data_IF_394024374383
#
_entry.id   IF_394024374383
#
_cell.length_a   1.000
_cell.length_b   1.000
_cell.length_c   1.000
_cell.angle_alpha   90.00
_cell.angle_beta   90.00
_cell.angle_gamma   90.00
#
_symmetry.space_group_name_H-M   'P 1'
#
loop_
_entity.id
_entity.type
_entity.pdbx_description
1 polymer ?
#
# COMPACT_ATOMS: atom_id res chain seq x y z
N UNK A 1 3.53 -21.72 -0.04
CA UNK A 1 2.83 -20.84 -1.11
C UNK A 1 2.88 -19.19 -0.38
N UNK A 2 2.76 -18.00 -0.97
CA UNK A 2 3.14 -16.97 -0.23
C UNK A 2 2.12 -15.84 -0.95
N UNK A 3 1.55 -14.61 0.03
CA UNK A 3 0.49 -13.96 -0.02
C UNK A 3 0.97 -13.24 -1.31
N UNK A 4 -0.18 -12.76 -1.98
CA UNK A 4 0.41 -11.22 -3.25
C UNK A 4 1.00 -10.52 -2.49
N UNK A 5 1.93 -9.53 -3.39
CA UNK A 5 2.17 -8.23 -3.05
C UNK A 5 2.25 -7.35 -3.80
N UNK A 6 2.71 -5.76 -3.80
CA UNK A 6 2.31 -4.71 -4.28
C UNK A 6 3.71 -4.15 -4.50
N UNK A 7 3.77 -4.24 -5.78
CA UNK A 7 4.61 -3.18 -6.44
C UNK A 7 4.91 -1.74 -6.11
N UNK A 8 6.16 -1.14 -6.52
CA UNK A 8 5.58 0.63 -6.42
C UNK A 8 5.00 0.79 -7.48
N UNK A 9 5.14 0.47 -8.81
CA UNK A 9 4.38 0.96 -9.71
C UNK A 9 2.49 1.07 -9.44
N UNK A 10 2.60 -0.71 -8.80
CA UNK A 10 1.29 -0.69 -8.71
C UNK A 10 0.16 0.15 -7.50
N UNK A 11 1.07 0.31 -6.53
CA UNK A 11 0.47 1.45 -5.93
C UNK A 11 0.84 2.70 -6.06
N UNK A 12 1.48 3.28 -7.14
CA UNK A 12 1.37 4.23 -7.92
C UNK A 12 0.21 4.53 -9.28
N UNK A 13 -0.25 3.54 -9.69
CA UNK A 13 -1.45 3.43 -10.43
C UNK A 13 -2.67 3.67 -9.31
N UNK A 14 -2.99 2.64 -8.00
CA UNK A 14 -4.16 3.14 -7.07
C UNK A 14 -3.95 4.47 -6.81
N UNK A 15 -2.40 4.98 -6.40
CA UNK A 15 -3.00 6.88 -6.17
C UNK A 15 -3.27 7.63 -7.09
N UNK A 16 -2.65 7.22 -8.41
CA UNK A 16 -3.36 8.27 -9.65
C UNK A 16 -4.52 8.03 -9.68
N UNK A 17 -5.15 7.00 -9.60
CA UNK A 17 -6.76 6.79 -9.55
C UNK A 17 -7.40 7.56 -8.30
N UNK A 18 -6.46 7.51 -7.23
CA UNK A 18 -6.92 8.14 -6.07
C UNK A 18 -7.28 9.86 -5.80
N UNK A 19 -6.22 10.05 -6.84
CA UNK A 19 -6.03 11.88 -6.76
C UNK A 19 -6.73 12.41 -7.76
N UNK A 20 -7.17 11.70 -8.86
CA UNK A 20 -7.93 12.07 -10.01
C UNK A 20 -8.98 12.30 -9.45
N UNK A 21 -9.68 11.42 -8.18
CA UNK A 21 -11.29 11.55 -7.43
C UNK A 21 -11.25 12.24 -6.73
N UNK A 22 -10.32 12.64 -5.89
CA UNK A 22 -10.21 13.54 -4.54
C UNK A 22 -9.42 15.18 -4.65
N UNK A 23 -8.67 15.36 -5.80
CA UNK A 23 -8.22 16.59 -6.37
C UNK A 23 -6.86 16.94 -5.02
N UNK A 24 -6.56 15.76 -5.07
CA UNK A 24 -4.85 15.89 -4.69
C UNK A 24 -3.76 15.21 -5.30
N UNK A 25 -2.55 15.63 -5.03
CA UNK A 25 -1.57 14.80 -5.65
C UNK A 25 -0.31 13.81 -5.25
N UNK A 26 0.14 13.10 -5.60
CA UNK A 26 1.09 12.51 -5.18
C UNK A 26 2.04 13.23 -5.16
N UNK A 27 2.49 13.43 -3.73
CA UNK A 27 3.85 14.67 -2.91
C UNK A 27 5.12 13.73 -3.07
N UNK A 28 5.09 12.65 -2.61
CA UNK A 28 6.24 12.00 -2.12
C UNK A 28 6.41 10.47 -2.92
N UNK A 29 6.89 10.42 -4.16
CA UNK A 29 6.92 8.71 -4.70
C UNK A 29 7.96 7.88 -4.41
N UNK A 30 8.91 8.52 -3.05
CA UNK A 30 9.72 7.58 -2.48
C UNK A 30 8.97 6.89 -1.20
N UNK A 31 7.82 7.88 -0.60
CA UNK A 31 6.91 7.26 0.46
C UNK A 31 6.21 6.16 -0.12
N UNK A 32 5.48 6.53 -1.60
CA UNK A 32 4.57 5.99 -2.03
C UNK A 32 5.87 4.27 -2.08
N UNK A 33 6.88 4.28 -3.03
CA UNK A 33 7.42 2.64 -2.94
C UNK A 33 7.76 2.37 -1.87
N UNK A 34 8.78 3.39 -0.72
CA UNK A 34 8.17 2.39 0.48
C UNK A 34 6.85 1.82 1.14
N UNK A 35 5.94 2.36 1.32
CA UNK A 35 4.73 2.28 1.54
C UNK A 35 4.30 0.61 0.88
N UNK A 36 4.63 0.57 -1.05
CA UNK A 36 4.51 -0.81 -1.39
C UNK A 36 5.58 -1.62 -1.00
N UNK A 37 6.63 -1.68 -0.32
CA UNK A 37 7.71 -2.70 0.08
C UNK A 37 7.49 -3.27 1.31
N UNK A 38 6.04 -2.98 2.14
CA UNK A 38 6.15 -3.48 3.26
C UNK A 38 5.54 -4.52 2.93
N UNK A 39 4.58 -4.89 1.79
CA UNK A 39 3.80 -6.13 0.96
C UNK A 39 5.30 -7.43 0.84
N UNK A 40 6.11 -7.18 0.57
CA UNK A 40 7.71 -7.34 0.10
C UNK A 40 8.21 -8.30 1.11
N UNK A 41 8.58 -7.25 2.30
CA UNK A 41 9.37 -7.00 3.62
C UNK A 41 10.20 -8.66 3.85
N UNK A 42 10.92 -8.21 3.92
CA UNK A 42 11.41 -10.12 4.80
C UNK A 42 12.92 -10.10 4.95
N UNK A 43 12.94 -10.47 5.93
CA UNK A 43 14.55 -10.88 6.27
C UNK A 43 15.07 -12.21 6.25
N UNK A 44 16.03 -12.58 5.48
CA UNK A 44 16.91 -13.97 4.97
C UNK A 44 15.92 -14.71 4.64
N UNK A 45 14.46 -14.43 4.11
CA UNK A 45 13.35 -15.48 3.04
C UNK A 45 12.55 -15.28 3.86
N UNK A 46 12.86 -14.92 5.30
CA UNK A 46 11.49 -14.77 6.29
C UNK A 46 10.44 -13.51 6.16
N UNK A 47 9.39 -13.92 5.78
CA UNK A 47 8.39 -12.47 5.58
C UNK A 47 8.37 -11.94 6.92
N UNK A 48 8.30 -10.94 6.80
CA UNK A 48 7.98 -9.17 7.99
C UNK A 48 6.59 -9.99 8.56
N UNK A 49 5.33 -10.03 7.74
CA UNK A 49 4.22 -10.33 7.74
C UNK A 49 3.18 -11.48 7.59
N UNK A 50 2.27 -11.59 8.30
CA UNK A 50 1.75 -12.83 7.58
C UNK A 50 0.17 -12.55 6.82
N UNK A 51 -0.21 -13.09 6.18
CA UNK A 51 -1.52 -12.56 5.21
C UNK A 51 -2.63 -11.45 5.98
N UNK A 52 -2.91 -11.69 7.22
CA UNK A 52 -3.92 -10.83 8.34
C UNK A 52 -3.42 -9.46 8.81
N UNK A 53 -1.84 -9.48 8.94
CA UNK A 53 -1.12 -8.46 9.15
C UNK A 53 -0.44 -7.50 8.54
N UNK A 54 -0.30 -7.89 6.97
CA UNK A 54 0.89 -7.09 5.79
C UNK A 54 -0.17 -6.38 5.22
N UNK A 55 -1.42 -6.29 5.37
CA UNK A 55 -2.50 -5.07 5.41
C UNK A 55 -2.94 -4.01 5.87
N UNK A 56 -3.28 -4.37 7.35
CA UNK A 56 -3.15 -2.96 8.24
C UNK A 56 -1.61 -2.25 8.39
N UNK A 57 -0.47 -3.38 8.16
CA UNK A 57 0.49 -2.48 8.12
C UNK A 57 1.11 -1.93 6.88
N UNK A 58 0.68 -2.12 5.78
CA UNK A 58 0.70 -1.07 4.74
C UNK A 58 -0.20 0.50 5.14
N UNK A 59 -0.82 0.16 5.16
CA UNK A 59 -2.26 1.28 5.63
C UNK A 59 -1.27 2.26 6.64
N UNK A 60 -0.92 1.61 7.85
CA UNK A 60 -0.05 2.18 9.03
C UNK A 60 0.80 3.39 8.26
N UNK A 61 2.00 2.18 7.21
CA UNK A 61 2.91 2.68 6.75
C UNK A 61 2.49 3.62 5.70
N UNK A 62 1.26 3.70 4.70
CA UNK A 62 0.49 5.69 4.17
C UNK A 62 0.48 6.50 4.98
N UNK A 63 -0.28 6.36 6.25
CA UNK A 63 -0.69 6.86 7.29
C UNK A 63 0.51 7.98 7.75
N UNK A 64 2.04 6.91 8.11
CA UNK A 64 2.97 7.51 8.58
C UNK A 64 3.92 8.20 7.43
N UNK A 65 3.90 7.70 6.00
CA UNK A 65 4.53 8.62 5.10
C UNK A 65 3.98 9.50 4.71
N UNK A 66 3.05 9.55 5.07
CA UNK A 66 1.56 10.72 4.20
C UNK A 66 2.39 10.79 2.54
N UNK A 67 2.16 10.08 1.90
CA UNK A 67 2.54 10.44 0.29
C UNK A 67 1.93 11.14 -0.89
N UNK A 68 0.57 11.58 -0.11
CA UNK A 68 -0.10 12.87 -0.90
C UNK A 68 -0.19 13.92 -0.43
N UNK A 69 -0.14 15.12 -0.85
CA UNK A 69 -0.56 16.05 -0.42
C UNK A 69 -1.70 16.39 0.46
N UNK A 70 -2.53 15.78 0.48
CA UNK A 70 -3.43 15.28 1.39
C UNK A 70 -4.29 14.70 1.86
N UNK A 71 -5.43 14.15 2.52
CA UNK A 71 -6.24 13.10 2.67
C UNK A 71 -5.67 11.36 2.54
N UNK A 72 -4.45 11.24 3.34
CA UNK A 72 -3.35 10.16 3.52
C UNK A 72 -4.28 9.19 4.01
N UNK A 73 -4.98 9.42 5.35
CA UNK A 73 -6.00 8.28 5.97
C UNK A 73 -6.92 7.94 5.03
N UNK A 74 -7.30 8.66 4.50
CA UNK A 74 -8.72 8.13 3.52
C UNK A 74 -8.12 7.11 2.44
N UNK A 75 -6.71 7.59 1.67
CA UNK A 75 -5.68 6.90 0.58
C UNK A 75 -5.62 5.61 0.78
N UNK A 76 -4.94 5.69 2.25
CA UNK A 76 -4.23 4.03 3.54
C UNK A 76 -5.84 3.48 3.73
N UNK A 77 -7.04 3.55 3.74
CA UNK A 77 -8.30 2.88 3.62
C UNK A 77 -8.13 2.04 2.60
N UNK A 78 -8.71 2.76 1.35
CA UNK A 78 -8.68 2.46 0.36
C UNK A 78 -7.75 1.71 -0.40
N UNK A 79 -6.67 1.75 -0.31
CA UNK A 79 -5.19 0.51 -0.47
C UNK A 79 -5.64 -0.63 0.09
N UNK A 80 -6.23 -0.49 1.85
CA UNK A 80 -6.33 -1.74 2.22
C UNK A 80 -7.57 -2.14 1.85
N UNK A 81 -8.39 -1.84 1.41
CA UNK A 81 -9.32 -2.35 0.65
C UNK A 81 -9.08 -3.00 -0.57
N UNK A 82 -8.56 -2.62 -0.83
CA UNK A 82 -7.98 -2.93 -2.75
C UNK A 82 -6.95 -4.00 -2.18
N UNK A 83 -6.09 -4.00 -1.23
CA UNK A 83 -4.96 -5.27 -1.17
C UNK A 83 -5.52 -6.18 -0.09
N UNK A 84 -7.03 -6.27 0.45
CA UNK A 84 -7.57 -7.22 0.98
C UNK A 84 -8.18 -8.36 -0.17
N UNK A 85 -8.93 -7.45 -1.42
CA UNK A 85 -9.83 -8.03 -2.38
C UNK A 85 -8.84 -8.60 -2.97
N UNK A 86 -7.50 -8.36 -3.32
CA UNK A 86 -6.15 -9.00 -3.62
C UNK A 86 -5.78 -9.96 -2.72
N UNK A 87 -5.74 -10.05 -1.87
CA UNK A 87 -5.44 -11.18 -0.89
C UNK A 87 -6.70 -12.61 -1.07
N UNK A 88 -7.83 -12.22 -1.22
CA UNK A 88 -9.33 -12.86 -1.35
C UNK A 88 -9.25 -13.87 -2.46
N UNK A 89 -8.47 -13.21 -3.51
CA UNK A 89 -8.88 -13.37 -5.09
C UNK A 89 -7.43 -14.16 -5.17
N UNK A 90 -6.42 -14.38 -4.74
CA UNK A 90 -5.08 -14.59 -5.03
C UNK A 90 -4.45 -15.35 -3.44
N UNK A 91 -4.77 -15.38 -2.77
CA UNK A 91 -4.35 -15.88 -1.25
C UNK A 91 -4.05 -17.35 -1.27
#
# INVERSE_FOLDING_TARGET
>A
MGFPSLSGEQLLIIADVFCAEYDVDVADFSALYAAASVTRAQFSGIRVHTPDTVGPALAATIIKLAPLTDRNAEFSEQVLLVYQAYLELFG
#
